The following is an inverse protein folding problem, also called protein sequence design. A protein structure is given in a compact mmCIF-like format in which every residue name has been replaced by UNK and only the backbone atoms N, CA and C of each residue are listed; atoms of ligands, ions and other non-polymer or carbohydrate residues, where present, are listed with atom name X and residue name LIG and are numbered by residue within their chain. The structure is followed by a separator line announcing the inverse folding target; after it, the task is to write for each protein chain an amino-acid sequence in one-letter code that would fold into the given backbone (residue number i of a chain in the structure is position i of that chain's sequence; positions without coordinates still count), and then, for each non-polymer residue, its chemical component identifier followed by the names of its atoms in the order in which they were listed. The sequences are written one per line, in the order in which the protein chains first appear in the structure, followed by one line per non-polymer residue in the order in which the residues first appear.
data_IF_406647963962
#
_entry.id   IF_406647963962
#
_cell.length_a   1.000
_cell.length_b   1.000
_cell.length_c   1.000
_cell.angle_alpha   90.00
_cell.angle_beta   90.00
_cell.angle_gamma   90.00
#
_symmetry.space_group_name_H-M   'P 1'
#
loop_
_entity.id
_entity.type
_entity.pdbx_description
1 polymer ?
#
# COMPACT_ATOMS: atom_id res chain seq x y z
N UNK A 1 -37.92 24.09 19.15
CA UNK A 1 -38.67 22.53 18.39
C UNK A 1 -37.85 22.04 17.05
N UNK A 2 -36.75 21.23 17.16
CA UNK A 2 -35.92 20.61 16.65
C UNK A 2 -36.59 19.61 15.64
N UNK A 3 -36.70 19.49 14.33
CA UNK A 3 -37.22 18.51 13.48
C UNK A 3 -36.13 17.17 13.14
N UNK A 4 -36.86 16.45 13.90
CA UNK A 4 -35.91 15.12 13.52
C UNK A 4 -36.10 14.77 12.24
N UNK A 5 -34.73 13.92 11.43
CA UNK A 5 -35.04 14.42 9.85
C UNK A 5 -35.89 12.94 9.58
N UNK A 6 -36.78 13.23 9.02
CA UNK A 6 -38.02 11.96 8.22
C UNK A 6 -37.21 10.00 7.88
N UNK A 7 -35.56 10.47 7.18
CA UNK A 7 -34.97 9.32 6.79
C UNK A 7 -34.95 8.17 7.78
N UNK A 8 -34.23 9.06 8.96
CA UNK A 8 -33.27 7.88 10.02
C UNK A 8 -34.79 7.63 11.03
N UNK A 9 -35.90 8.00 11.06
CA UNK A 9 -37.15 7.45 11.87
C UNK A 9 -37.70 6.01 10.84
N UNK A 10 -37.53 6.57 9.75
CA UNK A 10 -37.93 5.26 8.61
C UNK A 10 -36.98 4.56 8.53
N UNK A 11 -35.75 4.53 8.37
CA UNK A 11 -34.72 3.57 8.40
C UNK A 11 -35.15 2.50 10.09
N UNK A 12 -34.77 3.40 11.17
CA UNK A 12 -34.98 2.43 12.51
C UNK A 12 -36.08 1.38 12.41
N UNK A 13 -37.28 1.86 11.88
CA UNK A 13 -38.82 1.12 11.66
C UNK A 13 -38.52 -0.02 10.75
N UNK A 14 -38.06 0.15 9.73
CA UNK A 14 -37.85 -0.45 8.73
C UNK A 14 -36.89 -2.00 10.00
N UNK A 15 -35.83 -1.79 10.17
CA UNK A 15 -34.99 -2.32 10.69
C UNK A 15 -35.08 -3.06 12.12
N UNK A 16 -36.27 -2.33 12.75
CA UNK A 16 -37.26 -2.83 13.96
C UNK A 16 -38.10 -3.96 13.41
N UNK A 17 -38.65 -4.05 12.25
CA UNK A 17 -39.75 -4.71 11.62
C UNK A 17 -39.07 -5.83 10.66
N UNK A 18 -37.79 -5.81 10.33
CA UNK A 18 -37.24 -7.12 9.85
C UNK A 18 -36.83 -7.83 11.18
N UNK A 19 -36.38 -7.26 12.56
CA UNK A 19 -36.01 -7.80 13.71
C UNK A 19 -37.01 -8.66 14.09
N UNK A 20 -38.04 -8.44 14.18
CA UNK A 20 -39.84 -8.43 14.28
C UNK A 20 -40.15 -10.02 13.81
N UNK A 21 -39.86 -9.54 12.87
CA UNK A 21 -40.21 -10.17 11.61
C UNK A 21 -39.42 -12.12 11.47
N UNK A 22 -38.16 -11.80 11.86
CA UNK A 22 -37.58 -12.98 12.13
C UNK A 22 -37.45 -14.37 12.32
N UNK A 23 -38.25 -14.18 13.73
CA UNK A 23 -37.97 -15.37 14.34
C UNK A 23 -40.06 -16.35 13.62
N UNK A 24 -40.49 -15.12 13.06
CA UNK A 24 -41.78 -16.10 11.90
C UNK A 24 -41.28 -17.26 10.61
N UNK A 25 -40.00 -15.92 10.12
CA UNK A 25 -39.59 -16.62 8.94
C UNK A 25 -38.62 -17.91 9.04
N UNK A 26 -37.70 -17.83 10.02
CA UNK A 26 -37.39 -18.82 10.79
C UNK A 26 -37.77 -20.29 11.10
N UNK A 27 -39.25 -20.35 11.92
CA UNK A 27 -40.02 -21.16 11.68
C UNK A 27 -41.07 -21.58 10.72
N UNK A 28 -41.02 -20.92 9.29
CA UNK A 28 -41.20 -21.96 8.01
C UNK A 28 -40.33 -22.37 7.56
N UNK A 29 -38.80 -21.93 7.70
CA UNK A 29 -38.06 -22.09 7.04
C UNK A 29 -37.62 -23.79 7.34
N UNK A 30 -37.49 -24.14 8.08
CA UNK A 30 -37.27 -25.04 8.68
C UNK A 30 -37.49 -26.67 8.40
N UNK A 31 -38.26 -26.61 7.23
CA UNK A 31 -38.62 -27.48 6.56
C UNK A 31 -38.24 -27.94 4.98
N UNK A 32 -37.23 -26.75 4.58
CA UNK A 32 -36.59 -26.44 3.61
C UNK A 32 -34.89 -27.72 3.79
N UNK A 33 -34.97 -28.34 3.48
CA UNK A 33 -33.49 -29.42 3.34
C UNK A 33 -32.40 -28.43 2.75
N UNK A 34 -31.24 -28.13 3.29
CA UNK A 34 -30.16 -27.26 2.93
C UNK A 34 -29.45 -27.74 1.88
N UNK A 35 -29.93 -29.24 0.86
CA UNK A 35 -29.42 -29.87 0.01
C UNK A 35 -30.41 -29.18 -1.29
N UNK A 36 -31.24 -28.52 -1.23
CA UNK A 36 -31.68 -27.87 -2.20
C UNK A 36 -31.44 -26.53 -2.08
N UNK A 37 -30.56 -25.76 -1.35
CA UNK A 37 -29.86 -24.46 -1.65
C UNK A 37 -28.20 -25.11 -2.49
N UNK A 38 -28.01 -25.92 -1.74
CA UNK A 38 -26.44 -26.40 -2.22
C UNK A 38 -26.40 -26.57 -4.24
N UNK A 39 -27.88 -27.05 -4.36
CA UNK A 39 -28.12 -27.47 -6.13
C UNK A 39 -28.23 -26.15 -6.72
N UNK A 40 -28.61 -24.93 -5.97
CA UNK A 40 -28.63 -24.00 -6.76
C UNK A 40 -27.13 -23.18 -6.96
N UNK A 41 -26.23 -23.26 -6.44
CA UNK A 41 -24.96 -22.84 -6.67
C UNK A 41 -23.87 -23.74 -7.20
N UNK A 42 -24.20 -24.47 -7.78
CA UNK A 42 -23.37 -25.67 -8.64
C UNK A 42 -23.17 -24.90 -10.09
N UNK A 43 -22.36 -24.55 -10.27
CA UNK A 43 -22.02 -23.75 -11.42
C UNK A 43 -21.09 -24.43 -12.05
N UNK A 44 -21.56 -25.70 -12.45
CA UNK A 44 -20.69 -26.87 -13.37
C UNK A 44 -21.16 -26.34 -14.94
N UNK A 45 -21.02 -25.89 -15.79
CA UNK A 45 -21.49 -25.85 -17.05
C UNK A 45 -21.45 -27.06 -17.92
N UNK A 46 -22.64 -27.38 -18.64
CA UNK A 46 -23.34 -28.21 -19.26
C UNK A 46 -22.24 -28.49 -20.08
N UNK A 47 -21.89 -29.87 -20.80
CA UNK A 47 -21.30 -29.68 -22.05
C UNK A 47 -22.09 -30.64 -22.64
N UNK A 48 -22.63 -29.27 -24.01
CA UNK A 48 -23.71 -29.70 -25.74
C UNK A 48 -22.45 -30.26 -26.05
N UNK A 49 -23.11 -31.60 -26.65
CA UNK A 49 -22.09 -32.47 -27.86
C UNK A 49 -22.33 -31.02 -28.50
N UNK A 50 -20.80 -31.21 -28.93
CA UNK A 50 -21.00 -30.11 -30.57
C UNK A 50 -21.15 -31.22 -31.16
N UNK A 51 -22.35 -30.86 -32.51
CA UNK A 51 -22.53 -31.26 -33.89
C UNK A 51 -20.93 -31.28 -34.86
N UNK A 52 -20.71 -32.12 -35.88
CA UNK A 52 -19.17 -31.60 -36.98
C UNK A 52 -20.24 -30.80 -37.93
N UNK A 53 -19.88 -29.62 -37.84
CA UNK A 53 -19.84 -28.81 -38.83
C UNK A 53 -18.54 -28.84 -39.82
N UNK A 54 -18.88 -29.26 -40.77
CA UNK A 54 -17.58 -28.71 -41.77
C UNK A 54 -16.80 -27.51 -42.15
N UNK A 55 -15.47 -28.52 -42.14
CA UNK A 55 -14.60 -26.63 -42.06
C UNK A 55 -14.67 -27.01 -43.24
N UNK A 56 -14.53 -25.29 -43.63
CA UNK A 56 -14.13 -24.85 -44.92
C UNK A 56 -12.97 -24.18 -44.53
N UNK A 57 -12.18 -24.53 -45.29
CA UNK A 57 -10.50 -23.56 -44.71
C UNK A 57 -10.77 -22.14 -45.48
N UNK A 58 -10.82 -21.49 -44.80
CA UNK A 58 -10.69 -19.51 -45.01
C UNK A 58 -9.28 -19.70 -45.40
N UNK A 59 -8.56 -19.67 -46.15
CA UNK A 59 -7.15 -19.07 -45.87
C UNK A 59 -6.98 -17.40 -45.39
N UNK A 60 -6.74 -17.50 -44.59
CA UNK A 60 -6.37 -15.52 -43.86
C UNK A 60 -5.82 -15.12 -44.88
N UNK A 61 -6.68 -13.76 -45.53
CA UNK A 61 -6.05 -12.58 -45.95
C UNK A 61 -5.04 -11.94 -45.24
N UNK A 62 -3.68 -11.92 -45.63
CA UNK A 62 -2.41 -11.23 -45.08
C UNK A 62 -2.93 -9.96 -44.69
N UNK A 63 -2.76 -9.74 -43.17
CA UNK A 63 -2.93 -8.40 -42.40
C UNK A 63 -2.15 -7.31 -42.96
N UNK A 64 -2.43 -6.59 -42.84
CA UNK A 64 -1.35 -5.44 -43.53
C UNK A 64 -0.75 -5.02 -41.74
N UNK A 65 0.34 -5.08 -42.38
CA UNK A 65 1.55 -4.92 -41.45
C UNK A 65 1.70 -3.24 -40.80
N UNK A 66 1.66 -3.07 -39.08
CA UNK A 66 1.30 -1.87 -38.84
C UNK A 66 2.46 -1.33 -39.17
N UNK A 67 2.33 -0.52 -39.89
CA UNK A 67 4.20 0.53 -39.92
C UNK A 67 4.04 1.37 -38.53
N UNK A 68 4.10 0.33 -37.33
CA UNK A 68 4.69 1.24 -36.10
C UNK A 68 5.75 2.29 -36.31
N UNK A 69 4.96 3.64 -36.70
CA UNK A 69 5.66 4.69 -36.34
C UNK A 69 6.85 4.40 -35.30
N UNK A 70 7.98 4.07 -34.76
CA UNK A 70 8.30 4.49 -33.45
C UNK A 70 8.61 5.92 -33.01
N UNK A 71 7.49 6.43 -32.92
CA UNK A 71 7.58 7.37 -31.59
C UNK A 71 8.23 6.77 -30.57
N UNK A 72 9.41 7.49 -30.59
CA UNK A 72 10.07 6.80 -29.38
C UNK A 72 9.40 6.72 -27.75
N UNK A 73 8.78 5.46 -27.72
CA UNK A 73 8.38 5.25 -26.25
C UNK A 73 9.25 5.88 -25.49
N UNK A 74 8.16 6.64 -24.79
CA UNK A 74 8.79 7.47 -23.55
C UNK A 74 8.83 6.34 -22.25
N UNK A 75 10.29 6.28 -21.89
CA UNK A 75 10.91 5.42 -20.77
C UNK A 75 9.58 5.48 -19.82
N UNK A 76 9.34 4.40 -19.81
CA UNK A 76 8.23 3.79 -18.47
C UNK A 76 8.65 4.56 -17.23
N UNK A 77 10.16 4.12 -16.70
CA UNK A 77 10.80 5.03 -15.92
C UNK A 77 11.57 6.09 -16.62
N UNK A 78 11.23 7.43 -16.22
CA UNK A 78 12.24 8.66 -16.44
C UNK A 78 13.56 9.06 -15.13
N UNK A 79 14.58 8.89 -15.66
CA UNK A 79 15.40 9.11 -14.46
C UNK A 79 16.54 9.56 -15.43
N UNK A 80 15.85 10.75 -16.06
CA UNK A 80 17.42 11.93 -16.65
C UNK A 80 17.90 12.57 -16.02
N UNK A 81 17.30 12.49 -14.90
CA UNK A 81 18.64 13.23 -13.83
C UNK A 81 18.98 12.89 -13.00
N UNK A 82 19.11 11.36 -13.24
CA UNK A 82 20.18 10.48 -12.46
C UNK A 82 19.90 10.53 -11.12
N UNK A 83 18.27 10.80 -10.72
CA UNK A 83 17.96 10.77 -8.92
C UNK A 83 17.82 9.47 -8.25
N UNK A 84 17.80 8.37 -8.95
CA UNK A 84 18.55 7.14 -8.68
C UNK A 84 19.45 6.65 -8.26
N UNK A 85 20.88 7.36 -8.94
CA UNK A 85 21.74 6.74 -8.66
C UNK A 85 22.45 6.39 -7.50
N UNK A 86 22.01 6.93 -5.93
CA UNK A 86 21.96 6.84 -4.88
C UNK A 86 21.79 5.35 -4.16
N UNK A 87 20.21 5.45 -4.71
CA UNK A 87 19.89 3.90 -4.81
C UNK A 87 19.95 2.41 -5.12
N UNK A 88 20.71 2.73 -6.58
CA UNK A 88 21.40 1.88 -7.78
C UNK A 88 22.59 1.53 -7.16
N UNK A 89 23.36 2.24 -6.14
CA UNK A 89 24.78 2.17 -5.53
C UNK A 89 24.30 1.14 -4.59
N UNK A 90 23.11 1.66 -3.67
CA UNK A 90 22.80 0.87 -2.56
C UNK A 90 22.33 -0.43 -2.89
N UNK A 91 21.67 -0.38 -3.97
CA UNK A 91 21.43 -2.00 -4.67
C UNK A 91 22.20 -2.62 -5.14
N UNK A 92 23.46 -2.37 -5.41
CA UNK A 92 24.90 -3.23 -6.36
C UNK A 92 25.28 -3.45 -5.55
N UNK A 93 25.40 -2.48 -3.85
CA UNK A 93 26.23 -3.35 -2.71
C UNK A 93 25.89 -4.39 -2.04
N UNK A 94 24.35 -4.66 -2.61
CA UNK A 94 23.08 -5.82 -2.04
C UNK A 94 23.59 -6.68 -2.84
N UNK A 95 23.41 -6.36 -4.24
CA UNK A 95 23.73 -7.62 -5.67
C UNK A 95 24.70 -8.28 -5.15
N UNK A 96 25.99 -7.31 -5.05
CA UNK A 96 27.32 -8.21 -4.26
C UNK A 96 27.34 -8.93 -3.50
N UNK A 97 26.58 -9.09 -2.59
CA UNK A 97 26.52 -9.45 -0.71
C UNK A 97 27.45 -8.78 0.01
N UNK A 98 27.89 -7.60 -0.59
CA UNK A 98 28.85 -7.19 0.90
C UNK A 98 27.65 -7.23 2.34
N UNK A 99 29.40 -7.44 3.46
CA UNK A 99 28.50 -7.14 4.31
C UNK A 99 27.71 -6.11 4.93
N UNK A 100 26.17 -6.00 5.67
CA UNK A 100 25.73 -5.08 6.00
C UNK A 100 25.06 -4.27 4.84
N UNK A 101 25.23 -4.52 3.64
CA UNK A 101 24.75 -3.92 2.40
C UNK A 101 22.82 -4.12 2.77
N UNK A 102 22.21 -3.64 3.36
CA UNK A 102 21.02 -3.90 3.21
C UNK A 102 20.53 -1.87 2.80
N UNK A 103 19.64 -2.46 1.26
CA UNK A 103 18.52 -1.56 0.72
C UNK A 103 17.33 -1.27 1.32
N UNK A 104 17.14 -0.08 1.76
CA UNK A 104 15.94 0.34 2.02
C UNK A 104 14.77 1.02 1.22
N UNK A 105 13.66 0.38 1.27
CA UNK A 105 12.85 1.48 0.46
C UNK A 105 11.67 1.89 0.98
N UNK A 106 11.02 2.92 0.82
CA UNK A 106 10.11 3.33 1.92
C UNK A 106 9.12 3.96 1.03
N UNK A 107 7.59 3.02 1.10
CA UNK A 107 6.77 3.31 0.21
C UNK A 107 5.41 4.03 0.40
N UNK A 108 5.45 5.14 0.65
CA UNK A 108 3.94 5.70 0.69
C UNK A 108 2.89 5.90 -0.43
N UNK A 109 1.68 5.43 -0.08
CA UNK A 109 0.76 5.34 -1.11
C UNK A 109 -0.39 5.32 -0.26
N UNK A 110 -1.51 4.75 -1.52
CA UNK A 110 -2.71 4.91 -0.88
C UNK A 110 -3.79 3.33 -0.58
N UNK A 111 -4.86 2.78 -1.05
CA UNK A 111 -5.73 1.81 -0.79
C UNK A 111 -4.97 0.69 -1.38
N UNK A 112 -4.14 0.64 -2.91
CA UNK A 112 -3.47 -0.55 -3.31
C UNK A 112 -2.15 -1.09 -2.35
N UNK A 113 -1.98 -0.07 -1.40
CA UNK A 113 -0.12 -0.01 -1.34
C UNK A 113 -0.87 -0.61 0.65
N UNK A 114 -1.88 -0.31 0.80
CA UNK A 114 -2.25 -0.64 2.30
C UNK A 114 -2.82 -2.15 2.12
N UNK A 115 -3.07 -2.67 1.09
CA UNK A 115 -3.60 -4.28 0.73
C UNK A 115 -2.45 -4.88 0.49
N UNK A 116 -1.42 -4.45 0.12
CA UNK A 116 -0.17 -4.98 -0.50
C UNK A 116 -0.15 -5.49 -1.70
N UNK A 117 -1.34 -4.61 -2.82
CA UNK A 117 -1.59 -5.87 -3.82
C UNK A 117 -0.68 -5.59 -4.90
N UNK A 118 0.15 -4.17 -4.91
CA UNK A 118 1.25 -4.31 -5.84
C UNK A 118 2.75 -4.60 -4.83
N UNK A 119 2.77 -3.74 -3.70
CA UNK A 119 4.04 -3.94 -2.88
C UNK A 119 4.68 -5.07 -2.67
N UNK A 120 3.50 -6.07 -2.29
CA UNK A 120 3.95 -6.90 -1.72
C UNK A 120 4.87 -8.22 -2.73
N UNK A 121 4.11 -7.78 -4.21
CA UNK A 121 5.10 -8.42 -5.49
C UNK A 121 6.27 -7.53 -5.48
N UNK A 122 6.31 -6.34 -5.47
CA UNK A 122 7.44 -5.96 -5.69
C UNK A 122 8.67 -6.15 -4.63
N UNK A 123 8.27 -6.01 -3.53
CA UNK A 123 8.94 -6.80 -2.55
C UNK A 123 9.81 -8.06 -2.85
N UNK A 124 8.68 -9.00 -2.89
CA UNK A 124 8.93 -10.31 -3.65
C UNK A 124 9.47 -10.23 -4.51
N UNK A 125 9.72 -10.26 -5.51
CA UNK A 125 10.82 -9.80 -6.60
C UNK A 125 11.87 -9.14 -6.90
N UNK A 126 12.19 -7.97 -5.70
CA UNK A 126 13.29 -7.39 -5.82
C UNK A 126 14.14 -8.42 -4.60
N UNK A 127 13.39 -8.86 -3.40
CA UNK A 127 14.03 -9.96 -2.50
C UNK A 127 14.61 -11.40 -3.08
N UNK A 128 14.09 -11.62 -4.17
CA UNK A 128 14.38 -12.66 -5.04
C UNK A 128 15.71 -12.53 -5.74
N UNK A 129 15.82 -11.57 -6.13
CA UNK A 129 16.75 -11.07 -7.03
C UNK A 129 18.10 -9.87 -6.05
N UNK A 130 17.98 -9.89 -5.30
CA UNK A 130 18.73 -9.12 -4.30
C UNK A 130 19.15 -9.29 -3.10
N UNK A 131 18.60 -10.45 -2.74
CA UNK A 131 18.52 -10.99 -1.51
C UNK A 131 17.42 -10.57 -0.44
N UNK A 132 17.00 -11.18 0.39
CA UNK A 132 15.59 -10.99 1.42
C UNK A 132 16.43 -10.51 2.66
N UNK A 133 16.42 -9.13 3.19
CA UNK A 133 16.75 -8.60 4.56
C UNK A 133 15.88 -8.26 5.20
N UNK A 134 14.24 -9.04 5.02
CA UNK A 134 13.19 -9.09 5.95
C UNK A 134 11.96 -8.42 5.28
N UNK A 135 10.59 -8.20 6.40
CA UNK A 135 9.19 -7.40 5.65
C UNK A 135 9.53 -5.91 6.11
N UNK A 136 10.46 -5.21 6.69
CA UNK A 136 10.75 -3.93 7.35
C UNK A 136 9.70 -3.53 8.25
N UNK A 137 9.07 -2.37 7.80
CA UNK A 137 8.36 -2.06 8.79
C UNK A 137 6.60 -1.99 8.73
N UNK A 138 6.40 -2.77 9.87
CA UNK A 138 4.71 -3.29 10.15
C UNK A 138 4.10 -2.45 10.95
N UNK A 139 2.74 -2.42 10.91
CA UNK A 139 1.54 -1.56 11.64
C UNK A 139 1.48 -2.69 13.10
N UNK A 140 1.03 -2.17 14.09
CA UNK A 140 1.08 -3.82 15.91
C UNK A 140 -0.69 -3.64 15.32
N UNK A 141 -1.09 -2.97 14.69
CA UNK A 141 -2.31 -3.20 14.56
C UNK A 141 -3.58 -2.62 13.28
N UNK A 142 -4.44 -3.96 12.53
CA UNK A 142 -4.98 -3.35 11.59
C UNK A 142 -6.22 -2.43 11.25
N UNK A 143 -5.54 -0.68 10.98
CA UNK A 143 -6.62 0.47 10.92
C UNK A 143 -7.60 0.11 9.84
N UNK A 144 -7.99 -0.93 9.50
CA UNK A 144 -9.00 -1.07 7.84
C UNK A 144 -9.62 -3.05 7.78
N UNK A 145 -10.11 -3.16 7.79
CA UNK A 145 -9.81 -5.05 7.66
C UNK A 145 -9.27 -5.38 6.63
N UNK A 146 -9.11 -4.57 5.60
CA UNK A 146 -8.27 -4.67 4.01
C UNK A 146 -6.96 -5.04 4.52
N UNK A 147 -6.55 -4.13 5.32
CA UNK A 147 -4.75 -3.80 5.77
C UNK A 147 -3.93 -5.56 5.71
N UNK A 148 -2.90 -5.25 4.50
CA UNK A 148 -2.22 -6.90 4.61
C UNK A 148 -1.20 -6.41 4.69
N UNK A 149 -0.13 -6.66 4.83
CA UNK A 149 1.55 -6.76 5.07
C UNK A 149 1.59 -8.69 4.84
N UNK A 150 1.75 -8.83 3.38
CA UNK A 150 2.01 -10.29 3.11
C UNK A 150 3.57 -11.10 3.92
N UNK A 151 3.04 -12.11 4.38
CA UNK A 151 4.30 -12.87 4.79
C UNK A 151 3.64 -12.10 6.81
N UNK A 152 3.19 -11.49 6.69
CA UNK A 152 2.55 -10.98 8.61
C UNK A 152 1.10 -11.15 8.94
N UNK A 153 1.02 -12.04 9.80
CA UNK A 153 -0.56 -12.39 9.85
C UNK A 153 -0.16 -11.43 11.63
N UNK A 154 -0.91 -10.07 11.27
CA UNK A 154 -1.57 -9.41 12.35
C UNK A 154 -2.53 -8.91 13.19
N UNK A 155 -2.55 -9.25 14.05
CA UNK A 155 -3.54 -9.48 15.61
C UNK A 155 -3.86 -8.08 16.32
N UNK A 156 -4.47 -6.64 16.76
CA UNK A 156 -4.23 -6.35 17.71
C UNK A 156 -6.13 -6.43 18.58
N UNK A 157 -6.09 -5.81 19.91
CA UNK A 157 -7.27 -5.30 20.07
C UNK A 157 -6.98 -4.61 21.42
N UNK A 158 -7.96 -3.94 21.35
CA UNK A 158 -7.67 -2.57 23.20
C UNK A 158 -6.83 -1.42 22.65
N UNK A 159 -6.69 -0.87 20.75
CA UNK A 159 -5.70 -0.14 20.71
C UNK A 159 -7.17 0.79 20.23
N UNK A 160 -7.06 2.26 20.94
CA UNK A 160 -7.28 3.32 20.01
C UNK A 160 -6.45 3.77 18.23
N UNK A 161 -7.09 3.00 17.25
CA UNK A 161 -6.73 3.44 16.49
C UNK A 161 -7.31 4.61 15.17
N UNK A 162 -5.94 5.84 15.05
CA UNK A 162 -6.32 6.84 14.59
C UNK A 162 -5.23 6.95 13.33
N UNK A 163 -5.54 6.52 11.80
CA UNK A 163 -5.15 7.05 10.77
C UNK A 163 -5.10 8.53 10.29
N UNK A 164 -3.91 8.99 9.73
CA UNK A 164 -3.60 10.55 9.23
C UNK A 164 -5.08 10.49 7.95
N UNK A 165 -5.46 9.75 7.68
CA UNK A 165 -6.88 10.27 6.64
C UNK A 165 -8.06 9.90 7.54
N UNK A 166 -8.29 10.13 8.43
CA UNK A 166 -10.09 10.42 9.24
C UNK A 166 -9.81 11.96 9.45
N UNK A 167 -10.83 12.19 9.40
CA UNK A 167 -11.30 13.47 9.41
C UNK A 167 -11.69 14.32 10.94
N UNK A 168 -10.54 14.10 11.92
CA UNK A 168 -10.44 14.45 13.16
C UNK A 168 -9.26 15.51 13.64
N UNK A 169 -8.85 16.17 14.26
CA UNK A 169 -8.26 17.30 14.77
C UNK A 169 -6.79 16.23 14.95
N UNK A 170 -5.79 16.38 14.35
CA UNK A 170 -4.35 15.80 13.91
C UNK A 170 -3.33 16.46 15.08
N UNK A 171 -2.68 16.34 15.71
CA UNK A 171 -1.41 16.39 16.53
C UNK A 171 -0.28 16.10 15.78
N UNK A 172 -0.62 15.52 14.66
CA UNK A 172 0.88 15.07 14.14
C UNK A 172 1.63 14.03 13.87
N UNK A 173 1.24 13.52 15.15
CA UNK A 173 2.23 12.00 15.80
C UNK A 173 1.74 10.71 15.13
N UNK A 174 1.96 10.73 14.23
CA UNK A 174 1.18 9.87 13.08
C UNK A 174 2.28 8.03 13.05
N UNK A 175 3.87 8.56 13.45
CA UNK A 175 4.96 8.12 13.10
C UNK A 175 5.47 7.79 11.70
N UNK A 176 6.29 6.93 11.08
CA UNK A 176 6.55 6.39 9.68
C UNK A 176 5.27 5.86 8.89
N UNK A 177 4.37 5.10 9.61
CA UNK A 177 3.75 4.96 9.15
C UNK A 177 2.02 5.92 8.54
N UNK A 178 2.22 6.59 9.07
CA UNK A 178 1.05 7.28 9.20
C UNK A 178 -0.10 6.72 9.62
N UNK A 179 0.15 5.65 10.81
CA UNK A 179 -0.97 4.97 11.88
C UNK A 179 -0.49 5.43 13.53
N UNK A 180 -1.61 5.84 14.22
CA UNK A 180 -1.06 6.02 15.43
C UNK A 180 -1.99 5.15 16.32
N UNK A 181 -1.46 4.27 17.34
CA UNK A 181 -1.85 3.28 18.43
C UNK A 181 -2.28 3.68 19.20
N UNK A 182 -3.39 4.26 20.14
CA UNK A 182 -2.95 4.31 21.68
C UNK A 182 -3.46 3.30 22.84
N UNK A 183 -2.88 3.26 23.94
CA UNK A 183 -3.65 2.60 24.93
C UNK A 183 -3.68 2.99 26.19
N UNK A 184 -4.17 2.98 27.17
CA UNK A 184 -4.50 3.73 28.73
C UNK A 184 -3.90 2.29 29.12
N UNK A 185 -4.11 1.08 29.20
CA UNK A 185 -3.94 -0.46 29.69
C UNK A 185 -4.74 -1.54 28.44
N UNK A 186 -4.66 -2.93 28.91
CA UNK A 186 -5.43 -3.86 28.11
C UNK A 186 -5.54 -4.35 26.54
N UNK A 187 -4.50 -3.53 26.28
CA UNK A 187 -3.91 -3.19 24.65
C UNK A 187 -3.06 -4.70 24.20
N UNK A 188 -3.20 -5.07 23.25
CA UNK A 188 -2.78 -6.43 23.16
C UNK A 188 -2.39 -6.27 21.03
N UNK A 189 -1.18 -6.66 21.14
CA UNK A 189 -0.45 -6.96 19.37
C UNK A 189 -0.14 -8.24 19.52
N UNK A 190 -0.37 -9.10 18.63
CA UNK A 190 0.73 -10.07 18.29
C UNK A 190 0.97 -10.07 16.77
N UNK A 191 2.05 -10.43 16.37
CA UNK A 191 2.69 -10.78 15.18
C UNK A 191 3.12 -11.87 14.35
N UNK A 192 2.59 -12.42 13.87
CA UNK A 192 3.45 -13.94 13.39
C UNK A 192 3.70 -13.93 12.02
N UNK A 193 5.08 -13.81 11.82
CA UNK A 193 6.00 -13.86 10.71
C UNK A 193 5.69 -15.48 10.12
N UNK A 194 5.32 -15.59 8.89
CA UNK A 194 5.34 -17.05 8.35
C UNK A 194 6.43 -17.48 7.56
N UNK A 195 7.60 -16.45 7.90
CA UNK A 195 8.97 -16.65 7.00
C UNK A 195 9.79 -17.14 8.40
N UNK A 196 10.95 -17.56 8.38
CA UNK A 196 11.66 -17.68 9.24
C UNK A 196 12.65 -16.45 9.15
N UNK A 197 13.68 -16.83 9.99
CA UNK A 197 14.87 -15.69 10.13
C UNK A 197 14.91 -14.24 10.22
N UNK A 198 13.68 -13.54 10.64
CA UNK A 198 13.38 -12.46 10.97
C UNK A 198 13.91 -11.85 13.04
N UNK A 199 15.11 -11.96 12.49
CA UNK A 199 16.01 -11.40 14.03
C UNK A 199 16.24 -10.09 14.64
N UNK A 200 16.11 -9.13 13.39
CA UNK A 200 16.29 -7.74 14.15
C UNK A 200 15.40 -7.21 14.05
N UNK A 201 14.67 -6.12 14.77
CA UNK A 201 13.64 -6.19 15.35
C UNK A 201 13.77 -4.60 16.21
N UNK A 202 12.50 -3.42 15.54
CA UNK A 202 12.72 -2.59 16.11
C UNK A 202 11.41 -1.59 16.58
N UNK A 203 10.99 -1.41 17.77
CA UNK A 203 9.90 -0.60 18.44
C UNK A 203 10.18 0.78 17.74
N UNK A 204 8.97 1.40 16.93
CA UNK A 204 8.36 2.83 16.90
C UNK A 204 7.36 3.07 17.45
N UNK A 205 7.80 4.09 18.80
CA UNK A 205 6.91 4.90 19.61
C UNK A 205 7.10 6.22 20.28
N UNK A 206 5.64 6.81 20.87
CA UNK A 206 6.05 8.38 21.23
C UNK A 206 6.67 7.91 22.97
N UNK A 207 7.71 8.62 23.36
CA UNK A 207 7.93 9.22 24.41
C UNK A 207 7.40 10.38 24.67
N UNK A 208 6.47 10.23 26.16
CA UNK A 208 5.49 11.52 26.58
C UNK A 208 5.52 11.47 27.42
N UNK A 209 5.40 12.76 28.67
CA UNK A 209 5.31 12.91 29.67
C UNK A 209 3.79 11.58 30.32
N UNK A 210 3.89 11.47 31.70
CA UNK A 210 3.06 10.32 32.32
C UNK A 210 2.94 8.84 31.13
N UNK A 211 3.69 8.66 30.14
CA UNK A 211 4.06 7.79 29.32
C UNK A 211 4.20 5.89 29.95
N UNK A 212 3.53 5.31 30.09
CA UNK A 212 3.38 3.58 30.52
C UNK A 212 4.61 3.23 30.05
N UNK A 213 4.80 1.37 30.09
CA UNK A 213 5.80 1.01 29.04
C UNK A 213 5.10 -0.16 28.16
N UNK A 214 5.92 -0.98 27.80
CA UNK A 214 5.67 -1.79 26.60
C UNK A 214 6.23 -3.52 26.77
N UNK A 215 5.40 -4.72 27.56
CA UNK A 215 6.33 -5.04 27.57
C UNK A 215 6.34 -5.70 26.32
N UNK A 216 7.26 -6.52 25.58
CA UNK A 216 7.44 -6.98 24.12
C UNK A 216 8.23 -9.04 24.84
N UNK A 217 8.15 -9.59 24.13
CA UNK A 217 7.96 -10.97 24.10
C UNK A 217 8.22 -11.50 22.81
N UNK A 218 9.06 -12.31 22.43
CA UNK A 218 9.22 -13.34 21.24
C UNK A 218 9.03 -14.73 21.42
N UNK A 219 8.22 -15.54 20.81
CA UNK A 219 7.86 -16.91 20.92
C UNK A 219 7.73 -17.04 22.15
N UNK A 220 6.84 -16.57 23.06
CA UNK A 220 6.56 -16.37 24.43
C UNK A 220 7.99 -16.02 25.23
N UNK A 221 8.98 -15.78 24.89
CA UNK A 221 9.81 -15.30 26.13
C UNK A 221 10.58 -14.29 25.88
N UNK A 222 10.19 -13.21 27.40
CA UNK A 222 10.30 -12.23 27.40
C UNK A 222 11.58 -11.52 26.99
N UNK A 223 11.78 -10.17 26.21
CA UNK A 223 12.62 -9.68 25.91
C UNK A 223 12.81 -8.34 26.45
N UNK A 224 11.75 -7.24 26.75
CA UNK A 224 12.13 -6.44 27.38
C UNK A 224 10.80 -5.89 28.18
N UNK A 225 11.07 -4.87 28.78
CA UNK A 225 10.01 -3.95 29.50
C UNK A 225 10.38 -2.45 28.89
N UNK A 226 9.68 -1.65 27.94
CA UNK A 226 10.32 -0.49 27.08
C UNK A 226 9.47 0.45 28.20
N UNK A 227 9.68 1.73 29.04
CA UNK A 227 9.30 2.81 29.00
C UNK A 227 8.65 3.52 27.87
N UNK A 228 8.01 4.35 27.79
CA UNK A 228 7.69 5.08 26.72
C UNK A 228 7.45 6.44 27.90
N UNK A 229 7.37 6.90 28.81
CA UNK A 229 7.70 7.98 29.65
C UNK A 229 9.20 8.45 29.42
N UNK A 230 9.16 9.92 29.24
CA UNK A 230 9.70 11.49 28.95
C UNK A 230 9.34 12.42 29.33
N UNK A 231 10.31 13.67 29.68
CA UNK A 231 9.91 14.63 29.84
C UNK A 231 8.92 15.59 28.80
N UNK A 232 9.28 15.37 27.70
CA UNK A 232 8.31 16.21 26.64
C UNK A 232 8.17 15.09 25.22
N UNK A 233 7.01 15.30 24.70
CA UNK A 233 6.99 14.26 23.25
C UNK A 233 7.89 14.40 22.00
N UNK A 234 8.47 13.52 22.23
CA UNK A 234 9.33 12.95 21.25
C UNK A 234 9.62 11.31 20.58
N UNK A 235 9.77 11.49 19.39
CA UNK A 235 10.27 10.00 18.74
C UNK A 235 10.49 9.22 19.74
N UNK A 236 10.59 8.15 19.49
CA UNK A 236 11.44 6.69 20.60
C UNK A 236 11.95 5.57 19.50
N UNK A 237 12.65 4.88 19.96
CA UNK A 237 12.53 3.81 19.36
C UNK A 237 13.65 2.69 19.73
N UNK A 238 13.28 1.37 19.91
CA UNK A 238 13.49 0.27 20.37
C UNK A 238 14.24 -0.63 19.87
N UNK A 239 15.27 -0.58 19.27
CA UNK A 239 16.22 -2.05 18.68
C UNK A 239 16.20 -3.26 19.90
N UNK A 240 15.86 -4.41 19.06
CA UNK A 240 16.23 -5.96 20.05
C UNK A 240 16.35 -6.78 19.01
N UNK A 241 17.05 -7.88 19.26
CA UNK A 241 17.81 -9.19 18.16
C UNK A 241 17.55 -10.07 19.14
N UNK A 242 16.57 -11.41 18.42
CA UNK A 242 16.67 -13.06 18.91
C UNK A 242 17.47 -13.48 17.87
N UNK A 243 18.51 -14.50 18.92
CA UNK A 243 19.30 -14.83 18.43
C UNK A 243 17.95 -16.53 17.68
N UNK A 244 18.73 -16.44 16.53
CA UNK A 244 17.71 -17.72 15.69
C UNK A 244 16.63 -17.35 14.80
N UNK A 245 15.95 -16.03 15.35
CA UNK A 245 14.95 -15.04 14.84
C UNK A 245 13.78 -15.32 15.74
N UNK A 246 12.41 -14.60 15.32
CA UNK A 246 11.21 -15.24 15.56
C UNK A 246 10.33 -15.42 14.79
N UNK A 247 9.28 -15.73 15.24
CA UNK A 247 8.30 -16.66 14.14
C UNK A 247 6.99 -15.30 14.89
N UNK A 248 7.13 -15.56 16.31
CA UNK A 248 5.79 -14.66 16.97
C UNK A 248 6.48 -13.30 17.76
N UNK A 249 5.83 -11.73 17.53
CA UNK A 249 5.62 -11.11 18.76
C UNK A 249 4.65 -10.69 19.31
N UNK A 250 4.28 -10.34 20.57
CA UNK A 250 3.60 -10.23 21.55
C UNK A 250 3.66 -8.80 22.11
N UNK A 251 3.35 -7.95 21.59
CA UNK A 251 3.49 -6.34 22.50
C UNK A 251 2.06 -6.11 23.37
N UNK A 252 2.29 -5.72 24.64
CA UNK A 252 1.41 -5.41 25.85
C UNK A 252 1.28 -4.34 26.25
N UNK A 253 1.03 -3.22 26.31
CA UNK A 253 1.22 -1.57 27.22
C UNK A 253 0.51 -2.11 28.34
N UNK A 254 1.38 -1.46 28.99
CA UNK A 254 0.74 -1.04 30.54
C UNK A 254 0.73 0.50 30.83
N UNK A 255 -0.42 1.24 31.18
CA UNK A 255 -0.74 2.35 31.65
C UNK A 255 -0.65 2.54 30.10
N UNK A 256 -0.45 4.59 30.42
CA UNK A 256 -0.79 5.19 28.70
C UNK A 256 0.79 4.84 27.60
N UNK A 257 0.73 4.27 26.76
CA UNK A 257 1.28 4.58 25.18
C UNK A 257 0.70 4.68 24.13
N UNK A 258 1.64 5.01 23.63
CA UNK A 258 1.70 5.26 21.84
C UNK A 258 2.73 5.04 20.96
N UNK A 259 2.31 4.07 20.44
CA UNK A 259 2.81 3.33 19.39
C UNK A 259 2.62 3.48 18.09
N UNK A 260 3.32 3.33 16.86
CA UNK A 260 3.38 3.58 15.65
C UNK A 260 3.77 2.28 14.63
N UNK A 261 4.76 1.09 15.02
CA UNK A 261 4.84 0.24 14.20
C UNK A 261 5.76 -0.64 15.12
N UNK A 262 6.60 -1.53 13.82
CA UNK A 262 7.36 -2.86 14.40
C UNK A 262 8.24 -2.95 12.90
N UNK A 263 9.55 -2.42 13.38
CA UNK A 263 10.45 -3.23 11.65
C UNK A 263 10.27 -4.93 12.02
N UNK A 264 10.65 -5.56 11.36
CA UNK A 264 11.06 -7.03 11.05
C UNK A 264 11.93 -7.28 10.25
N UNK A 265 13.56 -6.98 10.30
CA UNK A 265 14.54 -7.49 9.45
C UNK A 265 15.18 -8.82 9.86
N UNK A 266 15.82 -9.05 8.73
CA UNK A 266 17.02 -10.76 8.56
C UNK A 266 18.22 -9.75 8.69
N UNK A 267 19.09 -10.41 9.35
CA UNK A 267 20.49 -10.47 8.81
C UNK A 267 21.38 -10.67 7.62
N UNK A 268 21.70 -9.88 6.98
CA UNK A 268 22.33 -9.82 5.92
C UNK A 268 22.15 -8.73 5.06
N UNK A 269 23.17 -9.02 4.00
CA UNK A 269 22.77 -8.12 2.88
C UNK A 269 21.66 -8.72 2.07
N UNK A 270 20.69 -7.33 1.37
CA UNK A 270 19.46 -7.71 0.82
C UNK A 270 18.88 -6.09 0.39
N UNK A 271 17.24 -6.62 0.29
CA UNK A 271 16.31 -5.35 0.34
C UNK A 271 15.37 -5.64 1.12
N UNK A 272 14.85 -4.48 1.96
CA UNK A 272 13.80 -3.99 2.72
C UNK A 272 12.87 -3.18 2.23
N UNK A 273 11.61 -3.49 2.04
CA UNK A 273 10.97 -2.69 1.60
C UNK A 273 9.54 -2.18 2.27
N UNK A 274 9.22 -1.09 3.16
CA UNK A 274 8.33 -0.38 3.45
C UNK A 274 7.31 -0.10 2.94
N UNK A 275 5.68 -0.89 3.24
CA UNK A 275 4.84 -0.59 2.22
C UNK A 275 3.68 0.02 3.21
N UNK A 276 3.70 1.74 3.41
CA UNK A 276 3.33 2.48 4.23
C UNK A 276 2.11 2.93 3.33
N UNK A 277 0.78 1.85 3.33
CA UNK A 277 -0.33 2.35 2.54
C UNK A 277 -1.50 3.10 3.47
N UNK A 278 -1.49 3.97 3.44
CA UNK A 278 -2.98 4.81 3.79
C UNK A 278 -4.46 4.49 3.24
N UNK A 279 -5.44 4.34 3.55
CA UNK A 279 -6.72 3.96 2.55
C UNK A 279 -7.64 5.43 2.49
N UNK A 280 -7.53 5.91 1.51
CA UNK A 280 -8.30 6.86 0.88
C UNK A 280 -7.60 8.35 0.86
N UNK A 281 -5.98 7.78 1.41
CA UNK A 281 -5.00 9.11 1.09
C UNK A 281 -4.78 9.94 0.20
N UNK A 282 -4.88 11.42 0.44
CA UNK A 282 -4.22 11.74 -1.24
C UNK A 282 -2.50 12.54 -0.53
N UNK A 283 -1.90 13.52 -1.32
CA UNK A 283 -0.42 13.97 -1.15
C UNK A 283 -0.65 14.79 -0.01
N UNK A 284 -1.67 15.23 0.40
CA UNK A 284 -2.46 16.14 1.77
C UNK A 284 -1.05 15.87 2.87
N UNK A 285 -1.54 14.13 2.93
CA UNK A 285 -0.87 13.56 4.39
C UNK A 285 0.67 13.93 4.56
N UNK A 286 1.32 13.61 3.30
CA UNK A 286 2.76 14.13 3.31
C UNK A 286 3.02 15.38 3.31
N UNK A 287 2.34 16.39 2.68
CA UNK A 287 2.29 17.91 2.92
C UNK A 287 1.76 18.44 3.89
N UNK A 288 0.82 18.05 4.86
CA UNK A 288 -0.23 18.89 5.54
C UNK A 288 -0.03 17.91 7.36
N UNK A 289 -0.40 16.90 7.08
CA UNK A 289 -1.16 16.37 8.05
C UNK A 289 0.33 15.80 9.30
N UNK A 290 1.14 14.94 8.53
CA UNK A 290 2.13 14.81 9.09
C UNK A 290 2.81 15.78 10.13
N UNK A 291 2.84 15.81 11.07
CA UNK A 291 3.89 16.83 11.41
C UNK A 291 5.44 16.44 11.35
N UNK A 292 6.17 17.94 10.62
CA UNK A 292 6.60 18.27 9.89
C UNK A 292 8.29 17.58 10.70
N UNK A 293 8.44 17.91 12.04
CA UNK A 293 9.63 17.46 12.95
C UNK A 293 9.69 15.88 13.20
N UNK A 294 8.40 15.72 13.58
CA UNK A 294 8.21 14.13 13.92
C UNK A 294 8.35 13.11 12.49
N UNK A 295 8.02 13.53 11.61
CA UNK A 295 8.07 12.84 10.28
C UNK A 295 9.67 12.75 10.26
N UNK A 296 10.08 13.81 9.74
CA UNK A 296 11.63 14.04 9.25
C UNK A 296 12.38 13.29 10.41
N UNK A 297 11.96 13.28 11.80
CA UNK A 297 12.38 12.37 12.72
C UNK A 297 12.40 10.85 12.19
N UNK A 298 11.05 10.31 12.08
CA UNK A 298 10.78 8.25 11.59
C UNK A 298 12.02 8.44 9.90
N UNK A 299 12.18 9.47 9.23
CA UNK A 299 12.82 9.13 8.01
C UNK A 299 13.88 9.13 8.54
N UNK A 300 14.74 10.01 9.20
CA UNK A 300 16.15 10.00 9.38
C UNK A 300 16.76 9.10 9.97
N UNK A 301 15.61 8.69 10.95
CA UNK A 301 16.03 7.46 11.73
C UNK A 301 15.96 5.62 11.06
N UNK A 302 14.89 5.80 9.81
CA UNK A 302 14.90 4.65 8.94
C UNK A 302 15.78 4.86 7.89
N UNK A 303 16.45 5.89 7.45
CA UNK A 303 17.73 6.13 6.25
C UNK A 303 17.47 5.36 5.24
N UNK A 304 16.29 5.83 4.49
CA UNK A 304 16.02 5.10 3.44
C UNK A 304 16.82 5.27 2.12
N UNK A 305 17.41 4.59 0.96
CA UNK A 305 17.93 4.95 -0.39
C UNK A 305 16.99 5.35 -1.19
N UNK A 306 15.70 4.83 -1.06
CA UNK A 306 14.62 5.72 -1.77
C UNK A 306 13.45 5.43 -0.96
N UNK A 307 12.70 6.78 -1.31
CA UNK A 307 11.52 7.19 -1.49
C UNK A 307 10.59 7.06 -2.28
N UNK A 308 9.68 6.33 -2.77
CA UNK A 308 8.52 6.14 -3.59
C UNK A 308 7.34 7.09 -2.41
N UNK A 309 6.93 8.18 -3.92
CA UNK A 309 5.97 8.71 -3.57
C UNK A 309 4.71 8.76 -5.18
N UNK A 310 3.69 7.66 -4.02
CA UNK A 310 2.50 7.29 -4.99
C UNK A 310 1.02 7.20 -4.74
N UNK A 311 0.63 8.73 -4.97
CA UNK A 311 -1.26 9.26 -4.92
C UNK A 311 -1.15 9.57 -6.24
N UNK A 312 -2.31 10.41 -6.31
CA UNK A 312 -3.04 10.88 -7.57
C UNK A 312 -4.64 9.92 -7.53
N UNK A 313 -4.71 9.03 -7.55
CA UNK A 313 -5.99 7.76 -7.45
C UNK A 313 -7.46 8.59 -6.35
N UNK A 314 -7.10 9.33 -5.13
CA UNK A 314 -8.16 10.11 -4.58
C UNK A 314 -8.41 11.40 -4.58
N UNK A 315 -7.42 11.64 -5.46
CA UNK A 315 -7.01 13.30 -5.60
C UNK A 315 -8.05 13.22 -7.04
N UNK A 316 -8.42 12.44 -7.96
CA UNK A 316 -9.04 12.69 -9.38
C UNK A 316 -10.54 12.74 -9.14
N UNK A 317 -11.06 12.34 -7.87
CA UNK A 317 -12.41 12.87 -7.94
C UNK A 317 -12.54 14.94 -7.81
N UNK A 318 -11.24 15.31 -7.63
CA UNK A 318 -11.25 16.72 -7.00
C UNK A 318 -10.77 17.81 -8.13
N UNK A 319 -11.67 18.29 -9.03
CA UNK A 319 -11.05 18.34 -10.79
C UNK A 319 -10.09 20.35 -9.74
N UNK A 320 -11.15 20.59 -9.15
CA UNK A 320 -10.27 22.33 -8.60
C UNK A 320 -9.10 22.18 -7.82
N UNK A 321 -9.17 21.01 -7.05
CA UNK A 321 -7.77 20.55 -6.45
C UNK A 321 -6.45 20.34 -7.04
N UNK A 322 -6.90 19.22 -8.83
CA UNK A 322 -5.66 19.15 -9.28
C UNK A 322 -5.33 20.46 -10.03
N UNK A 323 -6.44 21.07 -10.29
CA UNK A 323 -5.80 22.58 -11.05
C UNK A 323 -5.10 23.77 -10.18
N UNK A 324 -5.47 23.87 -9.25
CA UNK A 324 -5.36 24.98 -8.17
C UNK A 324 -4.23 24.65 -7.10
N UNK A 325 -4.31 22.98 -7.10
CA UNK A 325 -3.95 22.98 -5.63
C UNK A 325 -2.62 21.57 -5.46
N UNK A 326 -2.81 20.74 -6.30
CA UNK A 326 -1.74 19.15 -6.44
C UNK A 326 -0.75 19.44 -6.75
N UNK A 327 -0.35 20.14 -7.42
CA UNK A 327 1.14 20.45 -8.04
C UNK A 327 2.11 21.22 -6.89
N UNK A 328 1.09 22.04 -6.08
CA UNK A 328 2.01 22.42 -4.68
C UNK A 328 1.85 22.03 -3.74
N UNK A 329 0.85 21.27 -3.56
CA UNK A 329 1.09 20.17 -2.77
C UNK A 329 1.96 19.06 -2.40
N UNK A 330 2.21 18.40 -4.05
CA UNK A 330 3.36 17.51 -4.50
C UNK A 330 4.69 17.91 -3.88
N UNK A 331 5.13 19.38 -4.55
CA UNK A 331 6.10 19.93 -4.45
C UNK A 331 6.51 20.48 -2.85
N UNK A 332 5.31 20.29 -1.80
CA UNK A 332 5.94 20.67 -1.06
C UNK A 332 5.89 19.37 0.10
N UNK A 333 5.22 18.24 -0.22
CA UNK A 333 5.61 16.91 0.08
C UNK A 333 7.11 16.21 -0.31
N UNK A 334 8.14 16.34 -1.47
CA UNK A 334 8.95 16.29 -2.13
C UNK A 334 9.94 17.33 -1.16
N UNK A 335 9.62 18.77 -0.63
CA UNK A 335 10.76 19.54 -0.27
C UNK A 335 10.51 19.33 1.35
N UNK A 336 9.57 18.86 1.94
CA UNK A 336 9.71 17.82 3.13
C UNK A 336 10.77 16.81 3.09
N UNK A 337 10.49 15.65 2.28
CA UNK A 337 10.84 14.68 2.30
C UNK A 337 12.64 15.15 2.03
N UNK A 338 13.14 16.01 1.36
CA UNK A 338 14.58 16.55 0.97
C UNK A 338 14.82 17.32 2.24
N UNK A 339 14.12 17.81 2.47
CA UNK A 339 14.89 18.72 3.92
C UNK A 339 14.88 17.38 5.13
N UNK A 340 14.64 16.23 5.30
CA UNK A 340 14.80 15.33 6.24
C UNK A 340 16.05 14.50 5.79
N UNK A 341 15.69 14.28 4.51
CA UNK A 341 16.95 13.40 3.86
C UNK A 341 17.26 13.95 2.25
N UNK A 342 18.25 14.76 2.30
CA UNK A 342 18.75 15.48 1.45
C UNK A 342 19.45 14.72 0.15
N UNK A 343 20.06 13.45 0.78
CA UNK A 343 20.44 13.00 -0.57
C UNK A 343 19.89 11.61 -1.24
N UNK A 344 18.52 11.56 -0.67
CA UNK A 344 17.85 10.45 -0.85
C UNK A 344 17.30 10.00 -2.04
N UNK A 345 17.43 9.51 -2.70
CA UNK A 345 16.52 8.98 -4.26
C UNK A 345 15.23 9.28 -4.05
N UNK A 346 14.88 10.02 -4.52
CA UNK A 346 12.74 9.81 -4.36
C UNK A 346 12.53 9.34 -6.10
N UNK A 347 11.25 8.83 -6.20
CA UNK A 347 10.75 8.48 -7.02
C UNK A 347 9.54 8.63 -7.28
N UNK A 348 8.92 9.37 -8.28
CA UNK A 348 7.01 9.90 -8.34
C UNK A 348 6.74 8.56 -9.06
N UNK A 349 5.86 7.88 -8.60
CA UNK A 349 4.84 6.52 -9.13
C UNK A 349 3.52 6.93 -9.23
N UNK A 350 3.42 7.44 -10.48
CA UNK A 350 1.66 7.47 -11.16
C UNK A 350 0.41 6.87 -10.52
N UNK A 351 -0.79 7.68 -10.01
CA UNK A 351 -1.15 6.30 -10.18
C UNK A 351 -1.90 5.47 -11.26
N UNK A 352 -2.44 4.46 -11.28
CA UNK A 352 -3.11 3.76 -12.13
C UNK A 352 -4.42 4.56 -12.85
N UNK A 353 -4.63 3.78 -13.94
CA UNK A 353 -6.32 4.19 -14.50
C UNK A 353 -6.83 4.18 -13.73
N UNK A 354 -7.89 4.79 -13.96
CA UNK A 354 -9.11 4.90 -13.27
C UNK A 354 -10.41 4.87 -13.82
N UNK A 355 -11.61 4.12 -13.91
CA UNK A 355 -12.99 4.39 -14.49
C UNK A 355 -13.87 4.60 -14.08
N UNK A 356 -14.23 5.05 -14.73
CA UNK A 356 -15.96 5.29 -14.32
C UNK A 356 -16.93 4.95 -15.35
N UNK A 357 -18.46 4.56 -14.92
CA UNK A 357 -19.16 4.32 -15.52
C UNK A 357 -20.13 5.23 -16.29
N UNK A 358 -20.06 5.43 -17.59
CA UNK A 358 -21.18 6.32 -17.88
C UNK A 358 -22.43 5.82 -17.89
N UNK A 359 -23.13 6.78 -18.37
CA UNK A 359 -24.76 6.57 -18.62
C UNK A 359 -25.21 5.30 -19.21
N UNK A 360 -24.69 5.24 -20.49
CA UNK A 360 -24.74 3.80 -21.65
C UNK A 360 -24.23 2.38 -20.97
N UNK A 361 -23.29 2.82 -19.50
CA UNK A 361 -23.08 1.37 -18.84
C UNK A 361 -21.15 0.68 -19.56
N UNK A 362 -21.16 1.92 -20.47
CA UNK A 362 -19.26 1.65 -20.69
C UNK A 362 -18.53 2.36 -19.68
N UNK A 363 -17.65 1.50 -19.87
CA UNK A 363 -16.49 1.72 -19.01
C UNK A 363 -15.07 3.21 -19.47
N UNK A 364 -15.08 4.42 -18.86
CA UNK A 364 -13.92 5.36 -19.27
C UNK A 364 -13.47 5.38 -18.82
N UNK A 365 -11.77 5.79 -18.60
CA UNK A 365 -10.53 6.76 -17.70
C UNK A 365 -11.14 7.73 -17.58
N UNK A 366 -11.31 8.28 -16.37
CA UNK A 366 -11.71 9.80 -15.61
C UNK A 366 -10.18 10.37 -16.41
N UNK A 367 -11.18 11.52 -16.95
CA UNK A 367 -10.15 12.50 -17.82
C UNK A 367 -9.34 13.68 -16.55
N UNK A 368 -9.37 13.24 -15.40
CA UNK A 368 -8.54 13.88 -14.40
C UNK A 368 -6.94 12.93 -14.13
N UNK A 369 -7.07 11.59 -14.36
CA UNK A 369 -5.95 10.53 -14.53
C UNK A 369 -4.69 11.23 -15.62
N UNK A 370 -4.95 11.12 -16.85
CA UNK A 370 -4.12 11.72 -17.23
C UNK A 370 -3.35 12.99 -16.97
N UNK A 371 -3.91 13.95 -16.42
CA UNK A 371 -3.46 15.25 -16.04
C UNK A 371 -2.83 15.44 -14.73
N UNK A 372 -3.30 14.60 -14.00
CA UNK A 372 -2.52 14.10 -12.41
C UNK A 372 -0.97 13.46 -13.30
N UNK A 373 -1.06 12.70 -13.81
CA UNK A 373 0.41 11.89 -14.62
C UNK A 373 0.89 13.46 -15.27
N UNK A 374 0.64 13.91 -16.06
CA UNK A 374 1.52 15.12 -16.43
C UNK A 374 2.08 16.13 -15.72
N UNK A 375 1.42 16.43 -14.51
CA UNK A 375 2.08 16.96 -12.85
C UNK A 375 2.71 16.59 -12.66
N UNK A 376 2.78 15.27 -12.24
CA UNK A 376 3.91 14.32 -11.35
C UNK A 376 4.43 14.16 -12.42
N UNK A 377 4.87 14.04 -14.01
CA UNK A 377 6.26 13.82 -14.63
C UNK A 377 7.07 15.67 -14.83
N UNK A 378 5.95 16.71 -15.14
CA UNK A 378 6.09 17.63 -14.66
C UNK A 378 7.38 18.00 -13.32
N UNK A 379 6.79 17.83 -12.46
CA UNK A 379 6.94 18.00 -10.68
C UNK A 379 7.73 17.02 -10.54
N UNK A 380 8.51 15.82 -11.08
CA UNK A 380 9.06 14.97 -10.93
C UNK A 380 11.06 15.77 -11.56
N UNK A 381 10.36 15.80 -12.62
CA UNK A 381 11.94 16.69 -13.52
C UNK A 381 12.34 17.91 -13.01
N UNK A 382 11.26 18.61 -12.48
CA UNK A 382 11.24 20.20 -12.10
C UNK A 382 12.57 19.90 -11.08
N UNK A 383 12.03 18.78 -10.02
CA UNK A 383 12.72 18.34 -8.44
C UNK A 383 13.69 17.64 -8.14
N UNK A 384 13.94 17.14 -9.13
CA UNK A 384 15.17 16.27 -9.51
C UNK A 384 14.91 14.79 -8.90
N UNK A 385 13.65 14.46 -9.56
CA UNK A 385 13.00 13.02 -8.76
C UNK A 385 12.84 12.34 -10.16
N UNK A 386 13.07 10.97 -9.72
CA UNK A 386 13.07 10.43 -11.22
C UNK A 386 10.94 10.13 -10.89
N UNK A 387 10.56 9.99 -12.20
CA UNK A 387 9.19 9.07 -12.40
C UNK A 387 8.70 7.74 -13.41
N UNK A 388 8.40 7.31 -12.63
CA UNK A 388 7.14 6.00 -13.00
C UNK A 388 6.32 6.30 -13.41
N UNK A 389 5.89 6.35 -14.54
CA UNK A 389 4.95 6.34 -15.06
C UNK A 389 3.65 4.70 -15.64
N UNK A 390 2.72 4.88 -14.13
CA UNK A 390 2.33 3.56 -13.85
C UNK A 390 1.01 3.40 -15.13
N UNK A 391 0.38 4.60 -15.44
CA UNK A 391 -0.65 4.90 -16.12
C UNK A 391 -0.53 4.22 -17.38
N UNK A 392 0.72 4.73 -18.13
CA UNK A 392 0.98 3.88 -19.09
C UNK A 392 1.85 2.71 -18.86
N UNK A 393 2.41 2.09 -18.27
CA UNK A 393 2.68 0.86 -18.00
C UNK A 393 1.70 -0.23 -17.81
N UNK A 394 0.65 0.43 -17.58
CA UNK A 394 -1.27 -0.55 -17.48
C UNK A 394 -1.33 -0.66 -19.20
N UNK A 395 -1.07 0.75 -20.08
CA UNK A 395 -1.37 0.65 -21.59
C UNK A 395 -2.31 1.84 -21.45
N UNK A 396 -2.29 2.83 -20.60
CA UNK A 396 -2.83 4.08 -20.66
C UNK A 396 -4.39 4.50 -20.32
N UNK A 397 -4.58 5.29 -21.42
CA UNK A 397 -6.21 5.24 -21.56
C UNK A 397 -6.98 4.29 -22.19
N UNK A 398 -7.80 4.06 -21.18
CA UNK A 398 -9.06 2.67 -21.53
C UNK A 398 -8.78 1.45 -21.09
N UNK A 399 -7.74 1.63 -20.19
CA UNK A 399 -6.90 0.45 -19.69
C UNK A 399 -7.94 -0.11 -18.66
N UNK A 400 -8.57 0.37 -18.24
CA UNK A 400 -9.53 -0.14 -16.93
C UNK A 400 -10.72 -0.86 -17.64
N UNK A 401 -11.33 -0.37 -18.55
CA UNK A 401 -12.13 -1.18 -18.97
C UNK A 401 -11.66 -2.80 -19.86
N UNK A 402 -10.28 -2.52 -20.50
CA UNK A 402 -9.70 -3.75 -21.03
C UNK A 402 -9.42 -4.83 -19.81
N UNK A 403 -8.90 -4.39 -19.00
CA UNK A 403 -8.72 -5.03 -17.55
C UNK A 403 -9.96 -5.43 -16.74
N UNK A 404 -11.11 -4.60 -16.91
CA UNK A 404 -12.51 -5.38 -16.17
C UNK A 404 -12.73 -6.74 -17.46
N UNK A 405 -12.23 -6.80 -18.37
CA UNK A 405 -13.17 -7.26 -19.20
C UNK A 405 -12.04 -8.46 -19.70
N UNK A 406 -11.25 -8.44 -18.83
CA UNK A 406 -10.03 -9.29 -19.11
C UNK A 406 -10.39 -11.20 -18.08
N UNK A 407 -9.78 -12.23 -18.93
CA UNK A 407 -9.96 -13.20 -17.97
C UNK A 407 -8.71 -13.91 -17.98
N UNK A 408 -8.13 -14.14 -16.29
CA UNK A 408 -8.89 -13.51 -15.37
C UNK A 408 -8.77 -11.92 -15.33
N UNK A 409 -10.12 -11.60 -14.38
CA UNK A 409 -9.89 -10.17 -14.38
C UNK A 409 -8.89 -9.25 -13.93
N UNK A 410 -8.55 -8.40 -14.22
CA UNK A 410 -7.35 -8.06 -13.61
C UNK A 410 -7.24 -6.41 -12.56
N UNK A 411 -8.98 -6.06 -13.13
CA UNK A 411 -9.60 -5.03 -12.03
C UNK A 411 -10.09 -5.54 -11.18
N UNK A 412 -10.63 -4.93 -9.67
CA UNK A 412 -11.96 -4.81 -9.05
C UNK A 412 -13.20 -4.28 -10.00
N UNK A 413 -14.06 -4.48 -9.26
CA UNK A 413 -15.27 -4.10 -10.06
C UNK A 413 -16.09 -2.41 -9.66
N UNK A 414 -14.87 -2.02 -8.59
CA UNK A 414 -14.64 -0.56 -8.09
C UNK A 414 -14.40 0.08 -9.49
N UNK A 415 -13.54 -0.61 -10.02
CA UNK A 415 -13.25 0.18 -11.14
C UNK A 415 -11.30 1.24 -10.89
N UNK A 416 -11.02 0.53 -9.86
CA UNK A 416 -10.10 1.64 -9.10
C UNK A 416 -9.29 0.75 -8.05
N UNK A 417 -9.94 -0.33 -7.93
CA UNK A 417 -8.06 -1.15 -7.27
C UNK A 417 -8.25 -2.39 -8.03
N UNK A 418 -6.53 -2.51 -8.62
CA UNK A 418 -6.01 -4.10 -9.29
C UNK A 418 -6.72 -5.27 -8.39
N UNK A 419 -6.95 -6.16 -9.21
CA UNK A 419 -6.93 -7.75 -9.02
C UNK A 419 -5.49 -8.07 -8.61
N UNK A 420 -5.57 -9.26 -7.49
CA UNK A 420 -3.61 -9.78 -7.19
C UNK A 420 -3.28 -9.79 -8.96
N UNK A 421 -3.88 -10.12 -9.82
CA UNK A 421 -3.65 -10.25 -11.31
C UNK A 421 -2.68 -9.06 -11.54
N UNK A 422 -3.70 -8.40 -11.62
CA UNK A 422 -3.13 -6.99 -11.58
C UNK A 422 -2.46 -6.51 -11.61
N UNK A 423 -2.32 -6.40 -9.93
CA UNK A 423 -1.34 -5.67 -9.11
C UNK A 423 0.19 -6.22 -9.41
N UNK A 424 0.17 -7.85 -9.58
CA UNK A 424 1.59 -8.96 -10.26
C UNK A 424 1.75 -7.91 -11.67
N UNK A 425 1.28 -8.03 -12.31
CA UNK A 425 1.61 -7.24 -13.63
C UNK A 425 2.12 -6.26 -13.94
N UNK A 426 1.48 -4.94 -12.68
CA UNK A 426 2.26 -4.04 -12.56
C UNK A 426 3.73 -3.79 -12.15
N UNK A 427 4.22 -4.88 -10.78
CA UNK A 427 5.38 -4.95 -10.22
C UNK A 427 6.29 -5.40 -10.67
N UNK A 428 5.58 -6.47 -12.25
CA UNK A 428 6.49 -6.70 -12.48
C UNK A 428 6.86 -5.69 -13.64
N UNK A 429 6.30 -5.20 -14.15
CA UNK A 429 6.80 -3.85 -14.93
C UNK A 429 7.61 -3.06 -14.20
N UNK A 430 7.21 -2.66 -12.95
CA UNK A 430 8.16 -1.74 -11.97
C UNK A 430 9.59 -2.35 -11.83
N UNK A 431 9.68 -3.44 -11.60
CA UNK A 431 10.77 -3.85 -11.19
C UNK A 431 11.73 -4.25 -12.10
N UNK A 432 11.06 -4.32 -13.17
CA UNK A 432 11.97 -4.87 -14.47
C UNK A 432 12.45 -3.68 -14.99
N UNK A 433 11.85 -2.15 -14.92
CA UNK A 433 12.39 -0.49 -15.15
C UNK A 433 13.71 -0.70 -14.59
N UNK A 434 13.28 -1.19 -12.41
CA UNK A 434 14.21 -0.85 -12.36
C UNK A 434 15.66 -1.49 -12.64
N UNK A 435 15.61 -3.00 -12.77
CA UNK A 435 16.57 -3.45 -13.19
C UNK A 435 17.71 -2.97 -14.28
N UNK A 436 16.68 -2.35 -15.47
CA UNK A 436 16.96 -1.78 -16.58
C UNK A 436 17.86 -0.62 -16.57
N UNK A 437 17.21 0.11 -15.23
CA UNK A 437 18.30 1.50 -14.69
C UNK A 437 19.46 0.75 -13.96
N UNK A 438 19.46 0.55 -13.20
CA UNK A 438 20.56 -0.40 -12.46
C UNK A 438 21.45 -0.71 -13.63
N UNK A 439 21.18 -1.97 -14.61
CA UNK A 439 22.26 -1.75 -15.44
C UNK A 439 22.57 -0.79 -16.41
N UNK A 440 21.83 0.50 -16.86
CA UNK A 440 22.15 1.67 -17.22
C UNK A 440 23.50 2.32 -15.94
N UNK A 441 23.16 2.54 -15.19
CA UNK A 441 24.02 2.80 -13.99
C UNK A 441 25.16 2.01 -13.71
N UNK A 442 24.97 1.04 -13.77
CA UNK A 442 26.78 0.06 -13.62
C UNK A 442 27.81 0.80 -14.69
N UNK A 443 27.35 0.23 -16.29
CA UNK A 443 28.06 0.48 -17.44
C UNK A 443 28.14 2.42 -17.32
N UNK A 444 27.97 3.12 -16.73
CA UNK A 444 28.14 4.64 -16.55
C UNK A 444 29.32 4.59 -15.73
#
# INVERSE_FOLDING_TARGET
MKRFPFPAAFTILLIGGILAAAPLVTARLSGLRLAAIVDLLDFTPERTPLSPLIARTIEPAPLPRPVLRLQQASALLDDRNEALDGFYKALSRAERGEPGAVTRMVHYGDSPTTADLITGDIRALLQQRFGDAGHGFVLIAKPWAWYQHRGVDLSGSGWQILPATRFQAHDGWFGLGGVSFTAEDAARTRIRLQDPGQSNFELYYLKQPNGGSVAISADRQSIADVSTNGEVKQAGFFAFSVSGGASELDLRPSGSAHLFGITAEKPGPGVVYDSLGLNGASITVLSRIFGERHWAEQLRHRQPDLVIVNYGTNEADFNAFIDHGYEKELRTAIQRIRAALPQVSILIMSPMDRGRRTGGGEIETMETIPRIVDIQRRVAHDTGCAFFDTFAAMGGAGTMARWYAAQPRLVSADLIHPSPAGGKRIATVFVRELEAGLERFKVR
#
